data_IF_610332232177
#
_entry.id   IF_610332232177
#
_cell.length_a   1.000
_cell.length_b   1.000
_cell.length_c   1.000
_cell.angle_alpha   90.00
_cell.angle_beta   90.00
_cell.angle_gamma   90.00
#
_symmetry.space_group_name_H-M   'P 1'
#
loop_
_entity.id
_entity.type
_entity.pdbx_description
1 polymer ?
#
# COMPACT_ATOMS: atom_id res chain seq x y z
N UNK A 1 -11.66 10.18 -2.77
CA UNK A 1 -11.46 8.58 -1.78
C UNK A 1 -11.72 8.65 -0.74
N UNK A 2 -12.99 8.24 0.08
CA UNK A 2 -13.09 8.22 1.26
C UNK A 2 -12.42 7.16 2.12
N UNK A 3 -11.64 8.03 3.31
CA UNK A 3 -10.71 7.15 3.72
C UNK A 3 -10.87 6.91 5.67
N UNK A 4 -12.05 6.76 5.58
CA UNK A 4 -12.47 6.75 7.39
C UNK A 4 -11.95 5.48 7.52
N UNK A 5 -11.98 4.27 6.84
CA UNK A 5 -11.49 3.07 7.14
C UNK A 5 -10.59 3.07 7.60
N UNK A 6 -9.56 4.19 7.45
CA UNK A 6 -8.13 4.10 8.03
C UNK A 6 -8.28 4.14 9.62
N UNK A 7 -9.54 5.00 10.21
CA UNK A 7 -9.65 5.34 11.31
C UNK A 7 -10.54 4.40 12.36
N UNK A 8 -11.46 3.53 11.26
CA UNK A 8 -13.09 2.84 11.95
C UNK A 8 -12.84 1.54 11.71
N UNK A 9 -11.85 1.15 10.94
CA UNK A 9 -11.99 -0.08 10.59
C UNK A 9 -10.36 -1.26 10.89
N UNK A 10 -10.48 -2.24 10.09
CA UNK A 10 -9.62 -3.48 10.64
C UNK A 10 -9.39 -4.39 9.85
N UNK A 11 -8.19 -4.90 9.68
CA UNK A 11 -8.20 -6.29 9.03
C UNK A 11 -9.31 -7.67 9.10
N UNK A 12 -9.72 -7.89 8.19
CA UNK A 12 -10.85 -8.81 8.02
C UNK A 12 -12.66 -7.57 8.02
N UNK A 13 -12.38 -6.66 8.19
CA UNK A 13 -13.80 -5.73 7.44
C UNK A 13 -13.21 -5.51 5.74
N UNK A 14 -15.03 -5.86 5.50
CA UNK A 14 -14.52 -5.47 4.32
C UNK A 14 -14.05 -4.05 3.81
N UNK A 15 -14.90 -2.90 4.16
CA UNK A 15 -14.03 -1.86 3.98
C UNK A 15 -12.85 -1.16 4.28
N UNK A 16 -12.11 -2.06 5.32
CA UNK A 16 -10.42 -1.80 5.27
C UNK A 16 -9.92 -2.53 3.81
N UNK A 17 -10.10 -3.94 3.48
CA UNK A 17 -9.47 -4.99 2.75
C UNK A 17 -9.88 -3.88 1.34
N UNK A 18 -10.80 -3.20 0.82
CA UNK A 18 -11.14 -2.77 -0.03
C UNK A 18 -10.19 -1.33 -0.06
N UNK A 19 -10.32 -0.49 0.81
CA UNK A 19 -9.65 0.25 1.35
C UNK A 19 -8.02 0.36 1.34
N UNK A 20 -7.60 -0.89 1.45
CA UNK A 20 -6.13 -1.68 1.18
C UNK A 20 -5.88 -1.34 -0.21
N UNK A 21 -6.93 -2.01 -0.90
CA UNK A 21 -6.22 -2.33 -2.26
C UNK A 21 -6.27 -1.08 -2.88
N UNK A 22 -7.43 0.11 -2.57
CA UNK A 22 -7.27 1.49 -3.29
C UNK A 22 -5.94 2.09 -2.54
N UNK A 23 -5.46 2.35 -1.16
CA UNK A 23 -4.12 2.84 -1.23
C UNK A 23 -2.75 1.93 -1.64
N UNK A 24 -3.00 0.43 -2.14
CA UNK A 24 -2.15 0.27 -2.98
C UNK A 24 -1.81 0.72 -4.36
N UNK A 25 -2.97 0.73 -5.23
CA UNK A 25 -2.81 1.29 -6.23
C UNK A 25 -2.78 2.79 -6.56
N UNK A 26 -3.13 3.59 -5.66
CA UNK A 26 -2.28 4.92 -5.56
C UNK A 26 -0.74 4.86 -5.04
N UNK A 27 -0.50 4.10 -4.28
CA UNK A 27 0.76 4.31 -3.75
C UNK A 27 2.03 3.62 -5.08
N UNK A 28 1.25 2.94 -5.71
CA UNK A 28 2.39 2.44 -7.13
C UNK A 28 2.32 3.01 -7.84
N UNK A 29 0.94 3.84 -8.61
CA UNK A 29 0.91 4.77 -9.73
C UNK A 29 1.68 6.31 -9.39
N UNK A 30 2.00 6.15 -8.00
CA UNK A 30 2.94 7.53 -7.60
C UNK A 30 3.95 6.97 -6.96
N UNK A 31 4.63 5.89 -7.81
CA UNK A 31 6.42 5.27 -7.02
C UNK A 31 6.92 5.83 -8.30
N UNK A 32 7.08 6.09 -9.10
CA UNK A 32 7.69 6.61 -10.38
C UNK A 32 8.40 5.10 -10.58
N UNK A 33 7.92 4.31 -10.44
CA UNK A 33 8.35 2.84 -11.44
C UNK A 33 9.10 1.91 -10.22
N UNK A 34 9.65 2.63 -8.76
CA UNK A 34 9.98 1.71 -7.65
C UNK A 34 9.41 0.46 -7.51
N UNK A 35 9.98 -0.51 -7.23
CA UNK A 35 9.51 -1.92 -6.76
C UNK A 35 9.56 -1.71 -5.47
N UNK A 36 9.75 -0.54 -4.71
CA UNK A 36 9.59 -0.21 -3.02
C UNK A 36 9.18 0.70 -2.36
N UNK A 37 8.16 0.85 -1.91
CA UNK A 37 7.05 1.91 -1.37
C UNK A 37 7.35 2.23 0.20
N UNK A 38 7.10 3.46 0.74
CA UNK A 38 7.02 3.39 2.54
C UNK A 38 5.75 2.12 2.94
N UNK A 39 5.90 1.48 3.76
CA UNK A 39 5.14 0.69 4.21
C UNK A 39 4.11 1.45 5.26
N UNK A 40 3.23 1.72 5.35
CA UNK A 40 2.06 2.69 5.62
C UNK A 40 1.73 1.59 7.36
N UNK A 41 2.12 0.60 7.54
CA UNK A 41 1.29 0.08 8.77
C UNK A 41 2.01 0.37 10.29
N UNK A 42 1.28 -0.18 10.94
CA UNK A 42 1.23 0.65 12.30
C UNK A 42 3.19 0.50 13.10
N UNK A 43 3.68 -0.45 12.60
CA UNK A 43 4.97 -0.76 12.61
C UNK A 43 5.83 -0.17 12.33
N UNK A 44 6.00 0.12 11.09
CA UNK A 44 6.62 0.33 10.25
C UNK A 44 6.70 2.53 9.95
N UNK A 45 5.69 2.75 10.06
CA UNK A 45 5.01 4.14 10.40
C UNK A 45 5.48 5.16 9.04
N UNK A 46 5.64 4.02 7.99
CA UNK A 46 6.14 5.16 6.74
C UNK A 46 7.60 5.27 6.21
N UNK A 47 8.48 4.62 7.54
CA UNK A 47 9.89 4.74 7.57
C UNK A 47 10.61 3.87 6.93
N UNK A 48 9.90 2.54 6.74
CA UNK A 48 10.59 1.48 6.06
C UNK A 48 10.34 1.12 4.70
N UNK A 49 10.62 1.19 3.19
CA UNK A 49 10.37 0.96 2.35
C UNK A 49 10.06 -0.68 2.41
N UNK A 50 9.69 -0.87 1.65
CA UNK A 50 8.68 -2.81 1.71
C UNK A 50 8.21 -2.87 0.09
N UNK A 51 8.48 -4.33 -0.39
CA UNK A 51 7.74 -4.42 -1.32
C UNK A 51 6.07 -4.93 -1.47
N UNK A 52 5.26 -4.75 -2.12
CA UNK A 52 3.64 -4.61 -2.18
C UNK A 52 3.48 -5.87 -1.50
N UNK A 53 4.11 -7.37 -1.84
CA UNK A 53 3.49 -8.49 -0.98
C UNK A 53 3.66 -8.19 0.47
N UNK A 54 5.13 -7.49 0.85
CA UNK A 54 5.52 -7.45 2.36
C UNK A 54 4.49 -6.23 2.96
N UNK A 55 4.27 -5.50 2.32
CA UNK A 55 3.26 -4.91 2.82
C UNK A 55 1.75 -5.11 2.96
N UNK A 56 1.36 -6.09 2.29
CA UNK A 56 0.03 -6.23 2.83
C UNK A 56 -0.23 -7.47 3.25
N UNK A 57 0.97 -8.19 3.98
CA UNK A 57 1.59 -9.21 5.38
C UNK A 57 1.32 -8.19 5.96
N UNK A 58 2.03 -7.15 6.07
CA UNK A 58 2.09 -6.36 7.56
C UNK A 58 0.89 -5.62 7.29
N UNK A 59 0.29 -5.29 6.78
CA UNK A 59 -1.58 -4.87 7.10
C UNK A 59 -2.40 -5.12 7.58
N UNK A 60 -2.07 -6.60 7.17
CA UNK A 60 -3.04 -7.92 7.72
C UNK A 60 -2.87 -8.02 8.92
N UNK A 61 -1.37 -8.20 9.49
CA UNK A 61 -1.12 -8.50 10.29
C UNK A 61 -0.65 -7.46 11.65
N UNK A 62 -0.80 -6.11 11.47
CA UNK A 62 -0.36 -4.93 11.96
C UNK A 62 -1.29 -3.89 11.87
N UNK A 63 -2.03 -4.09 10.97
CA UNK A 63 -3.55 -2.86 10.60
C UNK A 63 -2.19 -1.75 9.84
N UNK A 64 -3.12 -1.03 9.58
CA UNK A 64 -3.01 0.38 8.91
C UNK A 64 -2.53 1.66 9.87
N UNK A 65 -1.51 2.23 9.88
CA UNK A 65 -1.35 3.33 10.61
C UNK A 65 -2.23 4.20 10.72
N UNK A 66 -2.75 4.15 11.47
CA UNK A 66 -4.41 4.87 12.12
C UNK A 66 -4.41 6.63 11.86
N UNK A 67 -2.98 6.77 12.22
CA UNK A 67 -2.70 8.36 12.06
C UNK A 67 -2.82 9.29 10.78
N UNK A 68 -2.09 7.89 9.84
CA UNK A 68 -1.54 8.19 8.28
C UNK A 68 -2.83 8.37 7.77
N UNK A 69 -3.79 9.55 7.52
CA UNK A 69 -4.79 9.72 6.78
C UNK A 69 -4.73 10.80 5.67
N UNK A 70 -3.62 10.93 5.45
CA UNK A 70 -3.16 11.71 3.96
C UNK A 70 -2.01 11.19 3.62
N UNK A 71 -2.07 10.20 2.03
CA UNK A 71 -0.98 9.74 1.93
C UNK A 71 -0.11 10.36 0.92
N UNK A 72 0.77 11.64 1.82
CA UNK A 72 1.79 12.46 1.46
C UNK A 72 3.22 12.05 1.09
N UNK A 73 3.57 11.04 1.48
CA UNK A 73 4.42 10.02 1.42
C UNK A 73 4.56 9.18 -0.30
N UNK A 74 3.37 9.36 -0.46
CA UNK A 74 2.82 8.63 -1.70
C UNK A 74 2.52 9.61 -2.77
N UNK A 75 2.43 10.56 -2.82
CA UNK A 75 1.86 11.63 -4.18
C UNK A 75 0.61 12.29 -3.26
N UNK A 76 -0.09 11.89 -2.06
CA UNK A 76 -1.51 13.03 -2.30
C UNK A 76 -1.05 14.27 -1.74
N UNK A 77 -1.91 15.40 -2.16
CA UNK A 77 -1.48 16.42 -1.85
C UNK A 77 -2.29 16.90 -0.45
N UNK A 78 -1.65 17.55 0.29
CA UNK A 78 -2.19 17.80 1.75
C UNK A 78 -2.62 19.51 1.11
N UNK A 79 -4.48 18.84 1.53
CA UNK A 79 -5.37 20.16 1.56
C UNK A 79 -4.62 21.75 2.27
N UNK A 80 -4.11 22.70 1.54
CA UNK A 80 -4.19 23.99 2.39
C UNK A 80 -2.50 24.06 1.78
N UNK A 81 -1.41 23.71 1.09
CA UNK A 81 -0.30 24.30 0.81
C UNK A 81 -0.41 24.22 -0.73
N UNK A 82 -0.80 25.24 -1.06
CA UNK A 82 -0.22 25.23 -3.33
C UNK A 82 0.94 25.22 -3.74
N UNK A 83 1.10 24.74 -4.45
CA UNK A 83 2.13 23.57 -4.78
C UNK A 83 3.48 24.16 -4.77
N UNK A 84 4.27 23.62 -3.84
CA UNK A 84 5.28 23.35 -4.03
C UNK A 84 6.27 21.87 -4.02
N UNK A 85 6.31 21.56 -4.97
CA UNK A 85 6.75 20.12 -5.13
C UNK A 85 7.66 19.97 -4.65
N UNK A 86 8.13 20.01 -3.31
CA UNK A 86 8.91 18.98 -2.13
C UNK A 86 9.17 17.41 -2.62
N UNK A 87 10.46 17.52 -3.42
CA UNK A 87 10.62 15.99 -3.06
C UNK A 87 11.58 15.31 -2.83
N UNK A 88 10.70 14.82 -1.16
CA UNK A 88 11.07 14.39 -0.24
C UNK A 88 12.22 13.20 -0.82
N UNK A 89 13.44 13.63 -0.88
CA UNK A 89 14.80 12.66 -1.28
C UNK A 89 15.01 12.16 0.01
N UNK A 90 14.63 10.61 0.15
CA UNK A 90 14.68 9.69 1.51
C UNK A 90 15.74 8.98 0.79
N UNK A 91 17.30 9.48 0.65
CA UNK A 91 17.96 8.31 0.65
C UNK A 91 18.34 8.13 1.56
N UNK A 92 18.34 6.33 1.52
CA UNK A 92 18.32 5.43 2.79
C UNK A 92 19.13 4.06 1.91
N UNK A 93 20.16 3.76 2.29
CA UNK A 93 20.36 3.09 1.32
C UNK A 93 20.14 1.47 1.13
N UNK A 94 20.10 1.36 0.11
CA UNK A 94 18.92 -0.22 -0.04
C UNK A 94 20.03 -0.98 -0.26
N UNK A 95 19.89 -2.57 0.12
CA UNK A 95 20.17 -3.73 -0.28
C UNK A 95 19.73 -3.79 -1.67
N UNK A 96 20.23 -4.60 -2.58
CA UNK A 96 19.84 -5.11 -3.95
C UNK A 96 18.75 -6.08 -3.89
N UNK A 97 17.46 -6.08 -4.14
CA UNK A 97 16.56 -7.41 -4.25
C UNK A 97 16.07 -7.35 -5.37
N UNK A 98 16.74 -7.96 -6.39
CA UNK A 98 16.03 -8.39 -7.25
C UNK A 98 14.82 -9.27 -7.46
N UNK A 99 13.76 -8.57 -7.94
CA UNK A 99 12.41 -9.43 -7.96
C UNK A 99 11.02 -8.55 -8.28
N UNK A 100 10.78 -8.95 -9.90
CA UNK A 100 9.34 -8.62 -10.17
C UNK A 100 8.64 -7.52 -10.64
N UNK A 101 7.84 -7.05 -11.62
CA UNK A 101 7.82 -5.45 -11.94
C UNK A 101 7.18 -5.38 -11.04
N UNK A 102 6.27 -4.17 -10.27
CA UNK A 102 5.00 -3.85 -9.62
C UNK A 102 3.99 -4.08 -10.34
N UNK A 103 3.79 -3.04 -11.68
CA UNK A 103 2.12 -3.54 -12.69
C UNK A 103 1.70 -4.86 -12.79
N UNK A 104 2.86 -5.99 -13.24
CA UNK A 104 2.11 -7.33 -13.16
C UNK A 104 1.56 -7.41 -12.05
N UNK A 105 1.78 -7.11 -10.70
CA UNK A 105 1.38 -7.45 -9.32
C UNK A 105 0.10 -7.17 -9.01
N UNK A 106 -0.35 -5.78 -10.36
CA UNK A 106 -1.48 -5.02 -9.40
C UNK A 106 -2.87 -5.41 -10.88
N UNK A 107 -2.49 -5.96 -12.22
CA UNK A 107 -3.22 -6.40 -12.96
C UNK A 107 -3.51 -7.96 -12.15
N UNK A 108 -3.20 -8.51 -11.62
CA UNK A 108 -3.65 -10.09 -10.65
C UNK A 108 -4.22 -9.38 -9.66
N UNK A 109 -4.32 -8.60 -8.69
CA UNK A 109 -5.16 -8.28 -7.79
C UNK A 109 -6.51 -7.50 -8.07
N UNK A 110 -6.46 -6.27 -9.32
CA UNK A 110 -7.29 -6.00 -10.46
C UNK A 110 -7.98 -7.20 -10.61
N UNK A 111 -7.68 -8.28 -11.49
CA UNK A 111 -8.32 -9.16 -11.71
C UNK A 111 -9.25 -10.02 -10.69
N UNK A 112 -8.29 -10.51 -9.20
CA UNK A 112 -9.11 -10.94 -8.62
C UNK A 112 -9.81 -10.35 -7.73
N UNK A 113 -9.96 -9.11 -7.46
CA UNK A 113 -11.11 -8.13 -6.66
C UNK A 113 -12.06 -8.02 -7.74
N UNK A 114 -12.03 -7.99 -9.64
CA UNK A 114 -13.51 -7.62 -10.31
C UNK A 114 -14.11 -9.15 -10.11
N UNK A 115 -13.19 -10.43 -10.21
CA UNK A 115 -13.52 -11.47 -10.05
C UNK A 115 -14.92 -11.68 -9.11
N UNK A 116 -13.94 -11.63 -7.43
CA UNK A 116 -14.78 -11.96 -6.54
C UNK A 116 -14.41 -10.56 -5.65
N UNK A 117 -15.98 -9.74 -5.29
CA UNK A 117 -15.92 -8.98 -4.38
C UNK A 117 -15.88 -8.98 -2.80
N UNK A 118 -15.66 -10.38 -2.64
CA UNK A 118 -15.67 -10.65 -1.01
C UNK A 118 -14.18 -11.05 -0.88
N UNK A 119 -13.20 -10.80 -1.96
CA UNK A 119 -12.06 -11.37 -1.39
C UNK A 119 -10.80 -10.34 -0.66
N UNK A 120 -11.02 -11.36 0.26
CA UNK A 120 -9.68 -10.51 1.48
C UNK A 120 -8.35 -10.29 1.22
N UNK A 121 -7.87 -9.59 2.05
CA UNK A 121 -6.15 -9.44 1.94
C UNK A 121 -5.63 -10.75 2.23
N UNK A 122 -5.88 -11.41 3.28
CA UNK A 122 -5.64 -12.77 3.23
C UNK A 122 -5.29 -13.49 2.01
N UNK A 123 -6.36 -13.67 1.88
CA UNK A 123 -6.57 -14.14 0.54
C UNK A 123 -5.55 -14.24 -0.28
N UNK A 124 -5.35 -12.53 -0.88
CA UNK A 124 -4.51 -12.36 -1.73
C UNK A 124 -2.58 -12.86 -1.30
N UNK A 125 -2.64 -12.84 -0.26
CA UNK A 125 -1.47 -13.01 0.81
C UNK A 125 -0.93 -14.48 0.28
N UNK A 126 -2.51 -15.40 0.09
CA UNK A 126 -1.84 -17.41 0.12
C UNK A 126 -1.36 -17.39 -0.96
N UNK A 127 -1.46 -17.12 -2.14
CA UNK A 127 -1.40 -17.52 -3.85
C UNK A 127 -0.33 -17.85 -4.04
N UNK A 128 0.54 -16.33 -2.92
CA UNK A 128 2.26 -16.07 -3.29
C UNK A 128 3.11 -17.50 -2.86
N UNK A 129 2.36 -18.03 -1.88
CA UNK A 129 3.42 -19.72 -1.64
C UNK A 129 3.69 -20.65 -2.36
N UNK A 130 2.88 -20.45 -3.90
CA UNK A 130 3.19 -21.99 -4.63
C UNK A 130 4.34 -21.87 -5.47
N UNK A 131 4.66 -22.89 -5.26
CA UNK A 131 6.05 -23.41 -5.31
C UNK A 131 6.17 -23.73 -7.02
#
# INVERSE_FOLDING_TARGET
MDKSWITTKKPGDPEYDVGVVEYIKFAVTNSEGRDVIPCPCHICHNLSYQKVDVILVHLSKWEFDRTYTCWYRHGESRVGTSSMGEKMDNSNVYGEYEGNNLEDMIDEIEERVENDPDVTIEDLISDSEKP
#
